data_IF_366932750668
#
_entry.id   IF_366932750668
#
_cell.length_a   1.000
_cell.length_b   1.000
_cell.length_c   1.000
_cell.angle_alpha   90.00
_cell.angle_beta   90.00
_cell.angle_gamma   90.00
#
_symmetry.space_group_name_H-M   'P 1'
#
loop_
_entity.id
_entity.type
_entity.pdbx_description
1 polymer ?
#
# COMPACT_ATOMS: atom_id res chain seq x y z
N UNK A 1 20.06 -9.28 20.21
CA UNK A 1 19.85 -8.35 18.82
C UNK A 1 18.85 -8.43 18.23
N UNK A 2 18.66 -7.68 17.56
CA UNK A 2 17.75 -7.95 16.57
C UNK A 2 16.57 -6.37 16.05
N UNK A 3 15.44 -6.90 15.47
CA UNK A 3 14.84 -5.34 14.87
C UNK A 3 13.27 -5.17 15.85
N UNK A 4 13.57 -4.03 16.09
CA UNK A 4 11.72 -3.29 16.96
C UNK A 4 10.91 -2.58 15.90
N UNK A 5 10.00 -2.41 16.42
CA UNK A 5 9.14 -1.38 15.62
C UNK A 5 9.56 0.04 16.39
N UNK A 6 10.10 0.97 15.61
CA UNK A 6 10.06 2.18 16.28
C UNK A 6 9.10 3.27 16.57
N UNK A 7 7.70 2.90 15.65
CA UNK A 7 6.24 3.19 16.46
C UNK A 7 5.61 2.21 16.78
N UNK A 8 4.56 2.79 17.71
CA UNK A 8 3.22 2.11 17.85
C UNK A 8 2.56 1.53 16.68
N UNK A 9 2.50 -0.07 16.04
CA UNK A 9 1.72 -0.27 14.95
C UNK A 9 0.85 0.31 14.66
N UNK A 10 -0.35 0.74 15.15
CA UNK A 10 -1.50 1.83 14.87
C UNK A 10 -0.87 3.22 14.54
N UNK A 11 0.23 3.49 14.35
CA UNK A 11 0.60 4.83 13.47
C UNK A 11 1.93 4.50 12.60
N UNK A 12 1.81 3.47 12.36
CA UNK A 12 2.38 2.78 11.09
C UNK A 12 1.37 2.63 9.64
N UNK A 13 1.42 3.44 8.89
CA UNK A 13 0.66 4.09 7.58
C UNK A 13 0.84 2.26 6.68
N UNK A 14 0.22 1.86 5.95
CA UNK A 14 0.53 0.82 5.10
C UNK A 14 1.28 1.64 3.60
N UNK A 15 0.78 2.76 3.73
CA UNK A 15 1.53 3.38 2.48
C UNK A 15 2.90 3.92 3.07
N UNK A 16 3.03 4.35 4.58
CA UNK A 16 4.80 4.68 4.64
C UNK A 16 5.55 3.41 4.21
N UNK A 17 4.81 1.97 5.07
CA UNK A 17 5.73 0.92 4.60
C UNK A 17 6.26 0.42 2.94
N UNK A 18 5.00 0.73 2.34
CA UNK A 18 5.59 0.28 0.39
C UNK A 18 6.15 1.15 0.16
N UNK A 19 5.67 2.58 0.64
CA UNK A 19 6.67 3.72 0.28
C UNK A 19 8.42 3.66 0.38
N UNK A 20 8.28 3.08 1.52
CA UNK A 20 9.92 2.86 2.08
C UNK A 20 10.95 1.70 1.25
N UNK A 21 10.24 1.18 0.84
CA UNK A 21 10.66 -0.24 -0.47
C UNK A 21 10.56 -0.03 -1.50
N UNK A 22 9.52 0.35 -2.18
CA UNK A 22 8.66 1.00 -3.68
C UNK A 22 9.72 2.16 -4.22
N UNK A 23 9.83 3.67 -3.16
CA UNK A 23 9.59 4.53 -3.30
C UNK A 23 8.70 5.34 -3.75
N UNK A 24 8.55 5.62 -5.47
CA UNK A 24 7.05 6.03 -5.56
C UNK A 24 5.91 5.08 -5.73
N UNK A 25 4.78 5.70 -5.54
CA UNK A 25 3.32 4.69 -5.56
C UNK A 25 2.52 4.85 -6.44
N UNK A 26 3.40 5.49 -7.85
CA UNK A 26 2.32 6.22 -9.03
C UNK A 26 2.55 4.40 -9.69
N UNK A 27 1.29 4.29 -10.05
CA UNK A 27 1.33 3.17 -11.06
C UNK A 27 1.81 3.31 -13.01
N UNK A 28 2.29 4.65 -12.69
CA UNK A 28 2.77 4.89 -14.64
C UNK A 28 3.76 6.02 -14.47
N UNK A 29 5.16 6.21 -14.32
CA UNK A 29 6.07 6.90 -14.62
C UNK A 29 5.83 7.80 -15.11
N UNK A 30 4.95 7.97 -15.78
CA UNK A 30 4.89 9.55 -16.67
C UNK A 30 3.74 10.04 -15.49
N UNK A 31 3.17 9.80 -14.96
CA UNK A 31 2.46 10.72 -14.18
C UNK A 31 3.04 11.47 -13.45
N UNK A 32 4.51 11.05 -12.59
CA UNK A 32 5.26 11.77 -11.62
C UNK A 32 6.79 12.62 -12.76
N UNK A 33 6.91 11.57 -13.67
CA UNK A 33 7.98 12.24 -14.41
C UNK A 33 7.29 12.21 -16.16
N UNK A 34 6.52 13.74 -16.03
CA UNK A 34 5.76 13.62 -17.94
C UNK A 34 6.73 13.74 -18.79
N UNK A 35 7.84 13.85 -19.27
CA UNK A 35 8.93 14.01 -19.94
C UNK A 35 9.14 12.82 -20.25
N UNK A 36 9.58 11.61 -19.73
CA UNK A 36 9.70 10.39 -19.46
C UNK A 36 8.54 10.02 -20.99
N UNK A 37 7.44 10.49 -21.72
CA UNK A 37 6.02 10.19 -22.08
C UNK A 37 6.55 11.62 -23.17
N UNK A 38 5.97 11.06 -24.28
CA UNK A 38 5.93 12.01 -25.62
C UNK A 38 4.46 12.34 -25.76
N UNK A 39 3.67 11.20 -25.21
CA UNK A 39 2.01 11.51 -24.78
C UNK A 39 1.30 11.89 -23.68
N UNK A 40 2.27 12.56 -22.86
CA UNK A 40 1.74 12.68 -21.21
C UNK A 40 0.90 13.88 -21.83
N UNK A 41 0.62 14.85 -22.82
CA UNK A 41 0.29 16.28 -22.90
C UNK A 41 -1.74 16.01 -23.17
N UNK A 42 -1.36 14.62 -23.98
CA UNK A 42 -2.95 14.28 -24.52
C UNK A 42 -3.22 12.58 -24.32
N UNK A 43 -2.56 11.86 -23.29
CA UNK A 43 -2.67 10.60 -23.36
C UNK A 43 -3.76 10.62 -22.64
N UNK A 44 -5.18 10.09 -22.83
CA UNK A 44 -6.41 10.16 -21.65
C UNK A 44 -5.84 8.82 -20.89
N UNK A 45 -5.64 8.09 -20.88
CA UNK A 45 -5.48 6.80 -19.94
C UNK A 45 -4.31 7.05 -18.97
N UNK A 46 -3.31 8.56 -19.16
CA UNK A 46 -2.71 8.67 -18.17
C UNK A 46 -3.16 9.15 -17.07
N UNK A 47 -4.53 10.17 -16.91
CA UNK A 47 -5.32 11.02 -16.13
C UNK A 47 -6.25 9.43 -15.24
N UNK A 48 -6.78 8.69 -16.50
CA UNK A 48 -6.93 6.96 -15.16
C UNK A 48 -6.09 6.29 -14.55
N UNK A 49 -4.78 6.25 -14.80
CA UNK A 49 -3.83 5.74 -14.32
C UNK A 49 -3.59 6.82 -12.88
N UNK A 50 -3.43 8.14 -13.23
CA UNK A 50 -3.15 9.13 -11.94
C UNK A 50 -4.41 8.62 -10.80
N UNK A 51 -5.75 9.05 -11.07
CA UNK A 51 -6.82 7.87 -11.08
C UNK A 51 -7.26 7.31 -9.65
N UNK A 52 -6.03 6.01 -10.77
CA UNK A 52 -6.23 4.20 -9.43
C UNK A 52 -4.96 4.58 -8.63
N UNK A 53 -4.18 5.22 -8.78
CA UNK A 53 -2.95 5.89 -7.93
C UNK A 53 -3.19 6.31 -7.22
N UNK A 54 -4.32 7.41 -7.31
CA UNK A 54 -4.48 7.92 -5.88
C UNK A 54 -5.42 7.27 -5.01
N UNK A 55 -6.46 6.22 -5.49
CA UNK A 55 -7.42 5.49 -5.10
C UNK A 55 -6.13 4.64 -3.91
N UNK A 56 -5.47 3.80 -4.66
CA UNK A 56 -4.53 3.37 -3.99
C UNK A 56 -3.59 3.49 -3.15
N UNK A 57 -2.67 4.94 -2.51
CA UNK A 57 -2.39 5.83 -1.58
C UNK A 57 -3.39 5.56 -0.81
N UNK A 58 -4.71 6.27 -0.94
CA UNK A 58 -5.48 7.03 -0.27
C UNK A 58 -6.11 5.46 0.47
N UNK A 59 -6.16 4.27 -0.31
CA UNK A 59 -6.86 3.16 0.33
C UNK A 59 -5.20 2.71 1.37
N UNK A 60 -4.10 2.86 0.79
CA UNK A 60 -2.84 2.56 1.97
C UNK A 60 -2.86 3.13 2.82
N UNK A 61 -2.82 4.47 2.84
CA UNK A 61 -2.94 5.65 3.99
C UNK A 61 -3.83 5.38 5.07
N UNK A 62 -5.19 5.46 4.95
CA UNK A 62 -6.50 4.58 5.54
C UNK A 62 -6.40 3.67 6.66
N UNK A 63 -4.74 2.71 6.04
CA UNK A 63 -5.08 1.31 6.98
C UNK A 63 -3.62 1.67 7.88
N UNK A 64 -3.45 1.10 8.75
CA UNK A 64 -2.42 0.60 9.88
C UNK A 64 -2.03 -0.76 9.69
N UNK A 65 -0.28 -0.70 10.67
CA UNK A 65 0.14 -2.35 10.35
C UNK A 65 -1.02 -3.11 11.72
N UNK A 66 -1.37 -1.98 12.59
CA UNK A 66 -1.96 -2.62 13.22
C UNK A 66 -3.39 -3.47 13.19
N UNK A 67 -4.05 -2.45 12.08
CA UNK A 67 -5.25 -3.33 11.27
C UNK A 67 -4.90 -4.42 10.74
N UNK A 68 -3.96 -4.29 10.48
CA UNK A 68 -3.54 -5.97 9.50
C UNK A 68 -3.35 -6.91 10.57
N UNK A 69 -2.67 -6.60 11.82
CA UNK A 69 -2.96 -7.65 12.96
C UNK A 69 -4.28 -7.97 13.04
N UNK A 70 -5.17 -6.94 13.21
CA UNK A 70 -5.91 -7.30 13.89
C UNK A 70 -7.12 -8.18 12.87
N UNK A 71 -6.73 -7.61 12.02
CA UNK A 71 -7.60 -8.28 10.64
C UNK A 71 -7.05 -10.12 10.42
N UNK A 72 -5.86 -10.44 10.80
CA UNK A 72 -4.86 -11.69 11.01
C UNK A 72 -5.56 -12.14 11.70
N UNK A 73 -5.50 -11.66 13.78
CA UNK A 73 -6.54 -12.22 14.90
C UNK A 73 -7.76 -12.75 14.26
N UNK A 74 -8.54 -11.94 14.13
CA UNK A 74 -10.27 -12.43 13.49
C UNK A 74 -10.15 -13.52 12.72
N UNK A 75 -9.23 -13.16 11.54
CA UNK A 75 -9.05 -14.75 11.00
C UNK A 75 -9.08 -16.13 11.18
N UNK A 76 -7.69 -15.78 11.92
CA UNK A 76 -7.41 -17.17 12.62
C UNK A 76 -8.57 -17.73 13.73
N UNK A 77 -8.73 -16.93 14.56
CA UNK A 77 -10.09 -17.05 15.66
C UNK A 77 -11.24 -17.64 14.53
N UNK A 78 -11.57 -17.21 13.60
CA UNK A 78 -12.42 -18.24 12.70
C UNK A 78 -12.08 -19.51 11.60
N UNK A 79 -11.36 -19.78 11.97
CA UNK A 79 -10.35 -20.55 11.53
C UNK A 79 -10.47 -22.29 11.99
N UNK A 80 -11.50 -23.37 12.06
CA UNK A 80 -11.80 -24.68 12.51
C UNK A 80 -10.01 -25.53 13.07
N UNK A 81 -10.09 -25.18 14.12
CA UNK A 81 -9.08 -25.93 14.82
C UNK A 81 -8.96 -27.43 13.64
N UNK A 82 -8.11 -27.26 12.68
CA UNK A 82 -7.40 -28.82 11.85
C UNK A 82 -6.26 -29.49 13.31
N UNK A 83 -7.19 -30.02 14.20
CA UNK A 83 -6.01 -30.72 14.58
C UNK A 83 -5.62 -31.91 13.55
N UNK A 84 -4.80 -32.14 13.04
CA UNK A 84 -4.03 -33.63 12.31
C UNK A 84 -2.95 -34.32 13.67
N UNK A 85 -4.16 -35.48 13.75
CA UNK A 85 -3.90 -36.41 14.19
C UNK A 85 -2.69 -36.98 13.89
#
# INVERSE_FOLDING_TARGET
GGYTLAKPPSKITLKEIIAALEGSLDLSECIKTPQVCNRASFCVTRELWDEISEKMINTLDSKTLQDLVNKHKNKIKSQPLMYNI
#
